data_IF_891225889939
#
_entry.id   IF_891225889939
#
_cell.length_a   1.000
_cell.length_b   1.000
_cell.length_c   1.000
_cell.angle_alpha   90.00
_cell.angle_beta   90.00
_cell.angle_gamma   90.00
#
_symmetry.space_group_name_H-M   'P 1'
#
loop_
_entity.id
_entity.type
_entity.pdbx_description
1 polymer ?
#
# COMPACT_ATOMS: atom_id res chain seq x y z
N UNK A 1 27.54 -11.05 14.42
CA UNK A 1 26.71 -12.32 13.65
C UNK A 1 25.93 -11.62 12.56
N UNK A 2 26.04 -11.94 11.90
CA UNK A 2 24.72 -11.23 10.88
C UNK A 2 23.30 -11.90 11.16
N UNK A 3 22.56 -11.26 11.58
CA UNK A 3 21.36 -11.74 11.51
C UNK A 3 20.89 -12.07 10.07
N UNK A 4 20.51 -13.18 9.77
CA UNK A 4 20.31 -14.03 8.40
C UNK A 4 19.02 -13.50 8.01
N UNK A 5 18.92 -12.31 7.08
CA UNK A 5 17.79 -11.95 6.94
C UNK A 5 16.46 -12.77 5.77
N UNK A 6 14.91 -12.82 6.81
CA UNK A 6 14.55 -14.16 6.40
C UNK A 6 14.25 -13.89 5.11
N UNK A 7 13.39 -14.71 4.18
CA UNK A 7 13.38 -14.70 3.15
C UNK A 7 12.03 -14.38 2.85
N UNK A 8 11.10 -13.53 2.26
CA UNK A 8 9.91 -12.86 2.23
C UNK A 8 9.41 -12.88 0.93
N UNK A 9 7.64 -13.15 0.94
CA UNK A 9 7.00 -13.02 -0.53
C UNK A 9 5.93 -11.30 0.04
N UNK A 10 6.67 -10.68 -0.54
CA UNK A 10 6.28 -8.86 -0.23
C UNK A 10 4.81 -8.77 -1.78
N UNK A 11 3.68 -8.06 -0.92
CA UNK A 11 2.70 -7.85 -2.20
C UNK A 11 2.81 -6.56 -1.79
N UNK A 12 3.45 -5.42 -2.60
CA UNK A 12 3.10 -3.70 -3.41
C UNK A 12 1.96 -4.03 -4.39
N UNK A 13 1.06 -3.06 -3.13
CA UNK A 13 0.12 -2.37 -4.51
C UNK A 13 0.24 -0.86 -4.42
N UNK A 14 -0.17 -0.86 -5.31
CA UNK A 14 -1.18 1.15 -5.78
C UNK A 14 -2.00 0.48 -6.85
N UNK A 15 -3.40 1.60 -6.61
CA UNK A 15 -3.78 2.14 -7.93
C UNK A 15 -4.44 3.54 -8.29
N UNK A 16 -3.63 4.64 -7.53
CA UNK A 16 -3.39 5.95 -8.00
C UNK A 16 -2.30 5.64 -8.67
N UNK A 17 -0.92 5.59 -8.07
CA UNK A 17 0.58 5.80 -8.26
C UNK A 17 0.72 5.31 -9.62
N UNK A 18 1.58 5.94 -10.63
CA UNK A 18 1.86 5.13 -11.70
C UNK A 18 2.91 3.95 -11.57
N UNK A 19 2.96 3.11 -12.18
CA UNK A 19 3.78 1.78 -11.53
C UNK A 19 4.82 1.88 -11.73
N UNK A 20 5.82 2.88 -12.91
CA UNK A 20 7.09 3.02 -13.18
C UNK A 20 7.46 4.30 -11.99
N UNK A 21 6.64 4.54 -11.35
CA UNK A 21 7.00 5.93 -10.14
C UNK A 21 8.66 4.96 -9.19
N UNK A 22 9.48 5.62 -9.50
CA UNK A 22 10.92 5.39 -9.16
C UNK A 22 10.71 5.20 -7.80
N UNK A 23 10.26 6.01 -6.79
CA UNK A 23 10.25 5.77 -5.35
C UNK A 23 9.40 4.40 -5.01
N UNK A 24 8.59 3.47 -5.46
CA UNK A 24 8.64 2.59 -5.96
C UNK A 24 8.83 1.55 -6.33
N UNK A 25 9.01 1.40 -7.66
CA UNK A 25 9.90 0.26 -8.26
C UNK A 25 11.31 0.29 -8.69
N UNK A 26 11.90 1.48 -8.33
CA UNK A 26 13.18 1.76 -8.39
C UNK A 26 13.65 1.37 -6.82
N UNK A 27 13.24 2.47 -5.55
CA UNK A 27 14.06 2.46 -4.48
C UNK A 27 13.50 1.38 -4.06
N UNK A 28 12.05 0.60 -3.27
CA UNK A 28 11.66 0.43 -2.23
C UNK A 28 11.59 -1.36 -3.37
N UNK A 29 11.12 -1.47 -4.51
CA UNK A 29 10.85 -2.61 -4.36
C UNK A 29 12.15 -3.28 -4.93
N UNK A 30 13.25 -2.33 -5.82
CA UNK A 30 14.30 -2.78 -5.70
C UNK A 30 15.33 -2.89 -4.64
N UNK A 31 14.92 -2.69 -3.24
CA UNK A 31 16.10 -2.66 -2.20
C UNK A 31 15.33 -3.66 -2.01
N UNK A 32 13.90 -4.09 -1.57
CA UNK A 32 13.54 -5.31 -1.19
C UNK A 32 13.74 -6.97 -2.46
N UNK A 33 14.31 -6.62 -3.63
CA UNK A 33 15.04 -7.57 -4.06
C UNK A 33 16.61 -7.24 -4.47
N UNK A 34 17.08 -6.74 -3.94
CA UNK A 34 18.81 -6.62 -3.89
C UNK A 34 18.94 -7.83 -2.21
N UNK A 35 17.75 -7.00 -1.03
CA UNK A 35 18.05 -7.83 -0.09
C UNK A 35 17.29 -9.42 -0.21
N UNK A 36 16.86 -9.91 -1.36
CA UNK A 36 16.37 -11.16 -1.67
C UNK A 36 15.33 -11.71 -1.28
N UNK A 37 13.61 -10.92 -1.20
CA UNK A 37 13.20 -11.07 -0.95
C UNK A 37 11.96 -11.41 -2.58
N UNK A 38 11.15 -11.80 -2.14
CA UNK A 38 10.18 -12.26 -3.50
C UNK A 38 9.17 -11.50 -3.63
N UNK A 39 8.95 -10.48 -4.72
CA UNK A 39 7.76 -9.20 -4.63
C UNK A 39 6.70 -9.72 -5.92
N UNK A 40 6.07 -9.22 -5.37
CA UNK A 40 4.15 -9.61 -6.53
C UNK A 40 4.52 -8.20 -6.43
N UNK A 41 4.08 -7.22 -7.41
CA UNK A 41 3.70 -5.79 -7.90
C UNK A 41 2.49 -5.58 -8.52
N UNK A 42 1.30 -5.36 -7.96
CA UNK A 42 -0.10 -4.59 -8.23
C UNK A 42 -0.40 -3.09 -8.49
N UNK A 43 -0.44 -2.95 -9.66
CA UNK A 43 -0.89 -1.54 -10.03
C UNK A 43 -1.13 -1.30 -11.44
N UNK A 44 -1.40 -0.17 -11.56
CA UNK A 44 -2.26 0.03 -12.85
C UNK A 44 -1.72 -0.02 -14.36
N UNK A 45 -0.62 -0.81 -14.68
CA UNK A 45 -0.05 -1.39 -15.75
C UNK A 45 -0.44 -0.94 -17.20
N UNK A 46 -1.50 -1.32 -17.39
CA UNK A 46 -2.45 -1.21 -18.57
C UNK A 46 -3.02 0.33 -18.93
N UNK A 47 -3.70 1.01 -17.85
CA UNK A 47 -4.25 2.49 -18.19
C UNK A 47 -3.24 3.49 -17.61
N UNK A 48 -1.98 3.03 -17.48
CA UNK A 48 -1.05 3.78 -17.61
C UNK A 48 0.04 3.75 -18.99
N UNK A 49 -0.12 2.63 -19.33
CA UNK A 49 0.25 2.39 -20.53
C UNK A 49 1.81 1.81 -20.42
N UNK A 50 2.38 0.80 -19.34
CA UNK A 50 3.43 1.01 -18.74
C UNK A 50 3.84 -0.52 -19.12
N UNK A 51 5.05 -0.76 -19.53
CA UNK A 51 5.34 -2.61 -19.76
C UNK A 51 5.14 -3.29 -18.20
N UNK A 52 4.75 -4.10 -18.00
CA UNK A 52 5.36 -5.17 -16.89
C UNK A 52 6.81 -5.20 -16.57
N UNK A 53 7.05 -5.09 -15.54
CA UNK A 53 8.24 -5.20 -14.97
C UNK A 53 9.33 -6.46 -15.21
N UNK A 54 9.97 -7.07 -16.14
CA UNK A 54 10.46 -8.02 -15.94
C UNK A 54 11.34 -8.32 -14.44
N UNK A 55 11.35 -10.18 -14.00
CA UNK A 55 11.72 -10.60 -13.22
C UNK A 55 10.90 -10.32 -11.78
N UNK A 56 9.57 -9.39 -12.07
CA UNK A 56 8.85 -9.39 -11.18
C UNK A 56 7.57 -9.97 -11.35
N UNK A 57 6.49 -10.55 -10.52
CA UNK A 57 5.56 -10.86 -10.71
C UNK A 57 4.37 -9.12 -10.81
N UNK A 58 3.74 -9.28 -11.94
CA UNK A 58 2.68 -8.03 -11.83
C UNK A 58 1.33 -8.43 -11.79
N UNK A 59 0.77 -7.85 -11.16
CA UNK A 59 -0.82 -7.81 -11.27
C UNK A 59 -1.15 -6.72 -11.62
N UNK A 60 -2.13 -6.42 -12.70
CA UNK A 60 -2.24 -5.48 -13.47
C UNK A 60 -4.13 -4.73 -12.36
N UNK A 61 -4.28 -3.65 -12.22
CA UNK A 61 -5.21 -3.20 -11.50
C UNK A 61 -6.02 -2.18 -12.62
N UNK A 62 -7.22 -1.79 -12.51
CA UNK A 62 -7.56 -0.75 -12.81
C UNK A 62 -7.32 0.84 -11.87
N UNK A 63 -7.20 1.50 -12.69
CA UNK A 63 -6.58 3.01 -12.23
C UNK A 63 -7.51 3.88 -11.70
N UNK A 64 -7.72 4.03 -10.06
CA UNK A 64 -8.54 4.77 -9.10
C UNK A 64 -8.34 6.14 -9.44
N UNK A 65 -8.85 6.49 -10.42
CA UNK A 65 -9.40 7.79 -10.99
C UNK A 65 -11.21 8.49 -11.49
N UNK A 66 -11.30 9.42 -11.11
CA UNK A 66 -13.07 10.27 -11.26
C UNK A 66 -13.67 8.74 -10.93
N UNK A 67 -14.55 8.76 -11.65
CA UNK A 67 -15.34 7.45 -11.59
C UNK A 67 -15.00 6.50 -11.31
N UNK A 68 -14.00 5.75 -12.01
CA UNK A 68 -13.20 4.24 -11.41
C UNK A 68 -13.15 4.43 -10.16
N UNK A 69 -12.84 4.98 -9.48
CA UNK A 69 -12.48 4.69 -8.05
C UNK A 69 -13.26 3.93 -7.56
N UNK A 70 -14.76 3.69 -7.38
CA UNK A 70 -15.27 2.34 -6.91
C UNK A 70 -14.94 0.96 -7.54
N UNK A 71 -14.98 1.20 -8.92
CA UNK A 71 -14.57 -0.06 -9.67
C UNK A 71 -12.99 -0.66 -9.20
N UNK A 72 -12.47 0.81 -9.24
CA UNK A 72 -10.70 -0.06 -8.78
C UNK A 72 -10.60 0.11 -7.28
N UNK A 73 -11.40 0.53 -6.45
CA UNK A 73 -11.99 -0.35 -5.53
C UNK A 73 -12.06 -1.68 -4.78
N UNK A 74 -13.40 -1.92 -5.50
CA UNK A 74 -13.76 -3.64 -5.72
C UNK A 74 -12.46 -4.14 -6.37
N UNK A 75 -12.10 -3.55 -7.15
CA UNK A 75 -11.28 -5.02 -7.82
C UNK A 75 -9.85 -5.31 -6.71
N UNK A 76 -9.13 -4.18 -6.54
CA UNK A 76 -7.84 -4.45 -5.32
C UNK A 76 -8.32 -5.08 -4.15
N UNK A 77 -9.71 -4.53 -3.11
CA UNK A 77 -10.39 -5.87 -2.44
C UNK A 77 -10.34 -6.64 -2.60
N UNK A 78 -10.70 -7.49 -4.12
CA UNK A 78 -11.06 -9.23 -4.31
C UNK A 78 -9.34 -9.28 -4.62
N UNK A 79 -8.39 -8.48 -5.09
CA UNK A 79 -7.41 -9.38 -5.45
C UNK A 79 -6.48 -8.82 -3.62
N UNK A 80 -6.47 -7.96 -3.15
CA UNK A 80 -6.08 -8.38 -2.02
C UNK A 80 -6.70 -9.55 -0.82
N UNK A 81 -7.96 -9.66 -1.04
CA UNK A 81 -8.29 -11.09 -0.22
C UNK A 81 -7.96 -12.35 -0.73
N UNK A 82 -7.44 -12.61 -2.61
CA UNK A 82 -6.97 -13.49 -2.96
C UNK A 82 -5.37 -13.53 -3.11
N UNK A 83 -4.62 -12.68 -2.50
CA UNK A 83 -3.27 -12.49 -2.48
C UNK A 83 -2.61 -12.55 -1.18
N UNK A 84 -3.38 -11.74 -0.71
CA UNK A 84 -2.67 -11.82 0.89
C UNK A 84 -2.03 -12.70 1.95
N UNK A 85 -3.37 -13.77 1.73
CA UNK A 85 -2.64 -15.30 2.60
C UNK A 85 -1.13 -15.74 1.97
N UNK A 86 -0.93 -15.52 0.35
CA UNK A 86 0.10 -16.58 0.37
C UNK A 86 1.45 -15.26 0.02
N UNK A 87 1.28 -13.96 0.71
CA UNK A 87 2.33 -12.95 1.04
C UNK A 87 2.81 -12.85 2.45
N UNK A 88 3.70 -12.61 3.02
CA UNK A 88 4.26 -12.53 4.43
C UNK A 88 3.93 -10.99 4.69
N UNK A 89 4.27 -10.23 3.53
CA UNK A 89 4.04 -8.59 4.01
C UNK A 89 3.01 -8.21 2.91
N UNK A 90 2.66 -7.36 2.89
CA UNK A 90 1.35 -6.70 2.27
C UNK A 90 1.54 -4.69 2.16
N UNK A 91 1.82 -4.13 1.19
CA UNK A 91 2.50 -2.80 1.40
C UNK A 91 1.76 -2.10 0.35
N UNK A 92 0.66 -1.09 0.89
CA UNK A 92 -0.10 -0.84 0.13
C UNK A 92 0.16 0.89 0.15
N UNK A 93 -0.04 1.46 -0.99
CA UNK A 93 0.22 3.09 -1.15
C UNK A 93 -0.52 4.33 -1.42
N UNK A 94 -1.49 3.69 -1.43
CA UNK A 94 -2.88 4.79 -1.62
C UNK A 94 -3.65 4.94 -0.86
N UNK A 95 -4.68 5.87 -0.48
CA UNK A 95 -5.20 5.30 1.06
C UNK A 95 -6.54 5.47 0.51
N UNK A 96 -6.96 5.39 -0.83
CA UNK A 96 -8.24 3.61 -1.30
C UNK A 96 -8.15 2.43 -0.74
N UNK A 97 -6.73 2.19 -0.56
CA UNK A 97 -6.09 0.59 -0.23
C UNK A 97 -6.64 0.50 1.00
N UNK A 98 -6.39 1.51 1.62
CA UNK A 98 -6.94 1.44 2.95
C UNK A 98 -8.31 0.47 3.35
N UNK A 99 -9.72 1.58 2.60
CA UNK A 99 -10.76 1.12 2.29
C UNK A 99 -10.98 -0.69 2.09
N UNK A 100 -9.61 -0.52 0.88
CA UNK A 100 -10.11 -1.99 0.28
C UNK A 100 -9.39 -3.02 1.55
N UNK A 101 -8.20 -2.77 2.03
CA UNK A 101 -7.93 -3.42 3.01
C UNK A 101 -8.64 -4.02 4.52
N UNK A 102 -10.00 -2.80 4.36
CA UNK A 102 -10.66 -3.01 5.53
C UNK A 102 -11.48 -4.53 5.97
N UNK A 103 -11.07 -5.25 7.01
CA UNK A 103 -11.35 -6.34 7.41
C UNK A 103 -10.69 -7.52 6.86
N UNK A 104 -9.55 -6.95 6.11
CA UNK A 104 -8.41 -8.02 5.49
C UNK A 104 -7.84 -8.69 6.57
N UNK A 105 -7.96 -9.59 7.00
CA UNK A 105 -7.16 -10.43 8.57
C UNK A 105 -6.06 -10.94 7.71
N UNK A 106 -5.07 -9.98 7.64
CA UNK A 106 -3.68 -10.72 7.56
C UNK A 106 -2.71 -10.01 8.74
N UNK A 107 -1.47 -10.77 8.99
CA UNK A 107 -0.60 -9.78 10.46
C UNK A 107 0.13 -8.84 9.93
N UNK A 108 0.62 -9.41 8.64
CA UNK A 108 1.73 -8.02 8.38
C UNK A 108 0.74 -7.10 6.97
N UNK A 109 0.57 -5.83 7.40
CA UNK A 109 0.06 -5.01 6.45
C UNK A 109 0.96 -3.58 6.60
N UNK A 110 1.76 -3.31 5.16
CA UNK A 110 2.53 -1.88 5.68
C UNK A 110 1.59 -0.83 4.95
N UNK A 111 1.10 0.21 5.39
CA UNK A 111 0.81 1.28 4.68
C UNK A 111 1.94 2.42 4.09
N UNK A 112 2.53 2.46 3.10
CA UNK A 112 3.48 3.64 2.78
C UNK A 112 2.90 5.11 2.27
N UNK A 113 3.01 5.56 3.25
CA UNK A 113 2.39 7.25 3.34
C UNK A 113 3.17 8.26 2.38
N UNK A 114 3.38 7.72 1.43
CA UNK A 114 4.86 9.09 0.71
C UNK A 114 3.82 10.46 0.62
N UNK A 115 4.06 11.23 1.43
CA UNK A 115 3.79 12.73 1.13
C UNK A 115 2.66 13.40 1.28
N UNK A 116 2.31 14.32 2.09
CA UNK A 116 1.17 14.64 2.80
C UNK A 116 0.56 15.92 1.49
N UNK A 117 0.18 15.89 0.30
CA UNK A 117 -0.19 16.45 -0.66
C UNK A 117 -1.20 16.28 -1.86
N UNK A 118 -0.28 14.58 -2.42
CA UNK A 118 -1.39 14.85 -3.40
C UNK A 118 -2.24 13.83 -3.29
N UNK A 119 -1.93 13.17 -2.46
CA UNK A 119 -3.13 11.77 -1.80
C UNK A 119 -4.51 12.57 -0.97
N UNK A 120 -3.80 13.81 -0.12
CA UNK A 120 -4.60 14.55 0.93
C UNK A 120 -5.90 15.53 -0.21
N UNK A 121 -5.09 16.05 -1.43
CA UNK A 121 -5.90 16.86 -2.04
C UNK A 121 -6.93 15.22 -3.27
N UNK A 122 -6.41 14.64 -3.86
CA UNK A 122 -6.69 13.48 -4.45
C UNK A 122 -8.22 12.97 -3.62
N UNK A 123 -7.81 12.96 -2.68
CA UNK A 123 -9.22 12.12 -1.77
C UNK A 123 -9.76 13.22 -1.32
N UNK A 124 -9.79 15.01 -1.07
CA UNK A 124 -10.59 15.83 -0.68
C UNK A 124 -11.39 16.11 -2.27
N UNK A 125 -10.86 16.02 -3.36
CA UNK A 125 -11.35 16.21 -4.49
C UNK A 125 -12.33 15.23 -5.27
N UNK A 126 -12.46 13.98 -4.48
CA UNK A 126 -13.27 13.26 -4.99
C UNK A 126 -14.57 13.12 -3.90
N UNK A 127 -13.74 12.66 -2.66
CA UNK A 127 -15.17 12.58 -1.28
C UNK A 127 -16.25 13.77 -1.09
N UNK A 128 -17.54 13.57 -1.42
CA UNK A 128 -18.30 14.71 -1.12
C UNK A 128 -17.71 15.24 0.54
N UNK A 129 -18.87 16.45 0.80
CA UNK A 129 -18.00 17.35 1.94
C UNK A 129 -18.69 16.50 3.01
N UNK A 130 -19.52 15.42 2.82
CA UNK A 130 -20.07 14.70 4.34
C UNK A 130 -19.02 13.91 4.20
N UNK A 131 -18.50 13.06 3.73
CA UNK A 131 -17.33 12.19 3.74
C UNK A 131 -16.08 12.56 3.99
N UNK A 132 -15.78 13.64 3.68
CA UNK A 132 -14.76 14.03 4.29
C UNK A 132 -14.24 13.74 5.95
N UNK A 133 -15.14 14.12 6.45
CA UNK A 133 -14.99 13.52 8.10
C UNK A 133 -14.65 12.53 8.62
N UNK A 134 -16.23 11.57 8.00
CA UNK A 134 -15.92 10.10 8.50
C UNK A 134 -14.46 9.81 7.87
N UNK A 135 -13.73 9.98 6.74
CA UNK A 135 -12.69 9.65 6.04
C UNK A 135 -11.46 9.66 7.05
N UNK A 136 -11.22 11.16 7.45
CA UNK A 136 -10.45 11.82 8.78
C UNK A 136 -10.58 11.24 9.80
N UNK A 137 -11.74 10.46 10.51
CA UNK A 137 -12.14 9.70 11.40
C UNK A 137 -11.43 8.41 11.29
N UNK A 138 -11.54 7.58 10.26
CA UNK A 138 -10.74 6.59 9.82
C UNK A 138 -9.15 6.59 9.43
N UNK A 139 -8.46 7.64 9.16
CA UNK A 139 -6.93 7.49 9.13
C UNK A 139 -6.41 7.88 10.88
N UNK A 140 -7.40 8.09 11.54
CA UNK A 140 -7.14 8.77 12.84
C UNK A 140 -7.56 7.69 13.70
N UNK A 141 -8.42 6.30 13.36
CA UNK A 141 -8.80 5.22 14.31
C UNK A 141 -7.46 4.06 13.70
N UNK A 142 -7.16 3.93 12.15
CA UNK A 142 -6.08 3.18 11.90
C UNK A 142 -4.69 3.69 12.29
N UNK A 143 -4.24 4.92 12.48
CA UNK A 143 -3.14 5.22 13.21
C UNK A 143 -3.47 4.40 14.80
N UNK A 144 -4.84 4.45 15.70
CA UNK A 144 -4.89 4.28 16.82
C UNK A 144 -5.35 2.80 16.84
N UNK A 145 -5.29 1.99 15.62
CA UNK A 145 -5.12 0.57 15.69
C UNK A 145 -3.98 -0.09 15.00
N UNK A 146 -3.13 0.41 14.50
CA UNK A 146 -1.66 0.20 14.17
C UNK A 146 -1.16 0.15 15.30
N UNK A 147 -0.90 0.97 16.29
CA UNK A 147 -0.34 1.33 17.36
C UNK A 147 -0.93 0.01 18.06
N UNK A 148 -2.25 -0.41 17.98
CA UNK A 148 -2.36 -1.39 18.82
C UNK A 148 -2.87 -3.30 18.41
N UNK A 149 -2.29 -3.40 16.94
CA UNK A 149 -2.58 -4.55 16.58
C UNK A 149 -1.43 -5.17 15.83
N UNK A 150 -0.26 -4.13 15.66
CA UNK A 150 0.60 -4.40 14.54
C UNK A 150 0.58 -4.87 12.56
N UNK A 151 -0.93 -3.86 12.99
CA UNK A 151 -1.41 -4.82 11.68
C UNK A 151 -0.66 -4.08 10.13
N UNK A 152 -0.66 -2.45 10.72
CA UNK A 152 -0.52 -1.40 9.73
C UNK A 152 0.79 -0.57 10.25
N UNK A 153 1.85 -0.67 9.38
CA UNK A 153 2.60 0.14 9.95
C UNK A 153 2.77 1.47 9.06
N UNK A 154 3.05 3.00 9.44
CA UNK A 154 3.12 4.17 8.72
C UNK A 154 4.37 3.97 8.40
N UNK A 155 4.89 3.86 7.32
CA UNK A 155 6.97 3.91 6.84
C UNK A 155 7.13 4.94 6.74
N UNK A 156 7.13 6.43 7.18
CA UNK A 156 7.37 8.02 7.47
C UNK A 156 8.19 7.87 8.29
N UNK A 157 9.40 7.95 7.76
CA UNK A 157 10.86 8.45 8.13
C UNK A 157 10.51 10.02 9.59
N UNK A 158 9.57 10.78 9.52
CA UNK A 158 9.05 11.90 10.64
C UNK A 158 8.31 10.83 11.49
N UNK A 159 7.96 9.87 11.44
CA UNK A 159 7.17 9.02 13.02
C UNK A 159 7.72 8.22 13.46
N UNK A 160 9.40 7.92 13.17
CA UNK A 160 10.43 7.16 14.00
C UNK A 160 10.86 8.09 15.42
N UNK A 161 10.36 9.38 15.60
CA UNK A 161 10.90 10.38 16.58
C UNK A 161 9.17 9.94 17.89
N UNK A 162 8.02 9.45 17.56
CA UNK A 162 6.89 9.43 18.33
C UNK A 162 6.63 7.77 19.03
N UNK A 163 7.66 6.89 18.41
CA UNK A 163 7.37 5.60 18.98
C UNK A 163 8.64 5.77 20.13
N UNK A 164 8.21 4.97 21.22
CA UNK A 164 9.07 4.91 22.76
C UNK A 164 9.93 3.40 22.54
N UNK A 165 9.43 2.44 22.19
CA UNK A 165 9.15 1.60 21.68
C UNK A 165 10.14 0.56 20.53
N UNK A 166 11.05 -0.34 20.64
CA UNK A 166 11.69 -1.33 19.38
C UNK A 166 10.75 -2.16 18.79
N UNK A 167 10.47 -2.21 17.56
CA UNK A 167 10.01 -3.26 16.86
C UNK A 167 11.06 -3.76 16.32
N UNK A 168 10.34 -5.30 16.18
CA UNK A 168 10.86 -6.35 16.10
C UNK A 168 10.99 -6.25 14.07
#
# INVERSE_FOLDING_TARGET
MAEAFKFMRVLVVTVVHRPDDARILVREIGALLASGHQVTYAAPFTEFGVARPGGIRAIDLPRASGRNRITALRIARKMLKQQASVHDVVILHDPELLMAAQGLQHPVVVWDVHEDTAASLSLKSWLPSWARRPVAGLVRTLETTAERNRRLILAESAYAQRFVGVHP
#
